data_IF_469286324057
#
_entry.id   IF_469286324057
#
_cell.length_a   1.000
_cell.length_b   1.000
_cell.length_c   1.000
_cell.angle_alpha   90.00
_cell.angle_beta   90.00
_cell.angle_gamma   90.00
#
_symmetry.space_group_name_H-M   'P 1'
#
loop_
_entity.id
_entity.type
_entity.pdbx_description
1 polymer ?
#
# COMPACT_ATOMS: atom_id res chain seq x y z
N UNK A 1 0.58 -15.88 -19.41
CA UNK A 1 -0.92 -15.62 -19.62
C UNK A 1 -0.91 -16.92 -20.23
N UNK A 2 0.06 -16.87 -21.79
CA UNK A 2 -0.19 -18.27 -22.86
C UNK A 2 -0.59 -18.75 -22.11
N UNK A 3 0.54 -19.84 -21.34
CA UNK A 3 0.77 -21.45 -21.08
C UNK A 3 -0.61 -21.75 -19.97
N UNK A 4 -1.20 -20.73 -19.36
CA UNK A 4 -2.46 -21.23 -18.74
C UNK A 4 -3.77 -21.24 -19.62
N UNK A 5 -3.41 -20.21 -20.72
CA UNK A 5 -4.61 -20.33 -21.57
C UNK A 5 -4.95 -22.00 -22.48
N UNK A 6 -3.32 -22.25 -22.77
CA UNK A 6 -3.27 -23.21 -23.51
C UNK A 6 -3.20 -24.80 -22.24
N UNK A 7 -3.45 -24.76 -21.44
CA UNK A 7 -3.64 -25.75 -20.33
C UNK A 7 -2.48 -26.21 -19.65
N UNK A 8 -0.88 -25.28 -20.67
CA UNK A 8 0.41 -26.26 -20.06
C UNK A 8 1.44 -25.67 -18.79
N UNK A 9 0.03 -24.96 -18.21
CA UNK A 9 0.52 -24.47 -16.64
C UNK A 9 -0.49 -24.38 -15.55
N UNK A 10 -0.67 -24.42 -14.49
CA UNK A 10 -1.62 -24.15 -13.40
C UNK A 10 -1.47 -23.18 -12.95
N UNK A 11 -0.25 -21.81 -12.57
CA UNK A 11 -0.06 -20.82 -11.94
C UNK A 11 1.29 -20.26 -13.13
N UNK A 12 1.05 -18.64 -13.04
CA UNK A 12 1.99 -18.32 -13.37
C UNK A 12 3.29 -17.59 -12.87
N UNK A 13 2.56 -16.92 -12.16
CA UNK A 13 3.60 -16.38 -10.28
C UNK A 13 2.81 -16.67 -9.03
N UNK A 14 3.82 -17.27 -8.39
CA UNK A 14 4.18 -17.41 -7.17
C UNK A 14 3.49 -16.80 -6.07
N UNK A 15 3.65 -15.19 -7.11
CA UNK A 15 3.12 -14.14 -5.93
C UNK A 15 3.07 -12.67 -6.71
N UNK A 16 2.52 -11.69 -6.22
CA UNK A 16 2.34 -10.60 -7.47
C UNK A 16 2.37 -9.29 -6.51
N UNK A 17 3.31 -8.31 -7.01
CA UNK A 17 3.53 -7.12 -6.24
C UNK A 17 2.25 -5.62 -6.76
N UNK A 18 2.29 -5.15 -6.06
CA UNK A 18 1.41 -4.05 -6.33
C UNK A 18 1.95 -2.82 -5.70
N UNK A 19 2.14 -1.88 -6.03
CA UNK A 19 3.05 -0.33 -5.44
C UNK A 19 2.27 0.86 -5.60
N UNK A 20 2.45 1.95 -4.94
CA UNK A 20 1.69 3.37 -4.46
C UNK A 20 2.76 3.97 -4.24
N UNK A 21 2.86 5.22 -5.14
CA UNK A 21 4.08 6.63 -4.89
C UNK A 21 2.93 7.03 -4.32
N UNK A 22 2.46 8.11 -5.44
CA UNK A 22 1.38 9.14 -5.12
C UNK A 22 0.09 8.66 -5.86
N UNK A 23 -0.72 9.54 -5.14
CA UNK A 23 -2.38 9.16 -6.05
C UNK A 23 -2.15 11.03 -5.99
N UNK A 24 -3.47 11.54 -5.23
CA UNK A 24 -3.78 12.58 -5.24
C UNK A 24 -2.34 13.24 -4.50
N UNK A 25 -1.77 13.14 -3.18
CA UNK A 25 -0.84 13.16 -1.99
C UNK A 25 0.03 12.18 -2.32
N UNK A 26 1.61 12.17 -1.95
CA UNK A 26 2.25 11.11 -1.58
C UNK A 26 1.56 10.57 -0.25
N UNK A 27 1.66 9.02 -0.58
CA UNK A 27 1.52 8.07 0.41
C UNK A 27 2.25 6.75 -0.39
N UNK A 28 3.55 6.55 -0.53
CA UNK A 28 4.19 5.57 -0.71
C UNK A 28 3.64 3.99 0.09
N UNK A 29 3.63 3.27 -0.45
CA UNK A 29 3.03 2.14 -0.15
C UNK A 29 3.71 0.94 -0.76
N UNK A 30 4.29 -0.63 -0.65
CA UNK A 30 4.48 -1.75 -1.61
C UNK A 30 3.90 -3.03 -1.14
N UNK A 31 3.34 -3.35 -1.87
CA UNK A 31 2.83 -5.15 -1.24
C UNK A 31 3.98 -6.13 -2.07
N UNK A 32 3.54 -7.20 -1.65
CA UNK A 32 3.35 -8.61 -2.24
C UNK A 32 2.63 -9.34 -1.76
N UNK A 33 1.94 -10.00 -2.42
CA UNK A 33 0.48 -11.17 -2.16
C UNK A 33 1.43 -12.45 -2.71
N UNK A 34 0.95 -13.44 -1.76
CA UNK A 34 1.13 -15.37 -2.51
C UNK A 34 -0.42 -15.73 -2.74
N UNK A 35 -0.56 -16.58 -2.65
CA UNK A 35 -2.03 -17.57 -2.49
C UNK A 35 -2.42 -17.26 -1.23
N UNK A 36 -1.66 -17.35 -0.31
CA UNK A 36 -1.96 -17.68 1.28
C UNK A 36 -1.69 -15.86 1.87
N UNK A 37 -0.53 -15.31 1.71
CA UNK A 37 -1.07 -14.42 2.63
C UNK A 37 -0.50 -12.70 1.36
N UNK A 38 -1.06 -11.87 2.35
CA UNK A 38 -0.66 -10.69 1.61
C UNK A 38 -0.05 -9.57 2.85
N UNK A 39 0.96 -8.98 2.42
CA UNK A 39 1.80 -8.24 3.03
C UNK A 39 2.29 -6.57 2.20
N UNK A 40 1.34 -5.89 2.99
CA UNK A 40 1.55 -4.71 2.92
C UNK A 40 2.46 -3.61 4.02
N UNK A 41 3.58 -2.67 3.30
CA UNK A 41 4.05 -1.48 3.97
C UNK A 41 4.35 -0.39 3.53
N UNK A 42 3.92 0.44 4.36
CA UNK A 42 3.74 1.92 4.12
C UNK A 42 5.33 2.51 3.73
N UNK A 43 5.49 3.32 3.72
CA UNK A 43 7.13 4.62 3.73
C UNK A 43 7.22 5.53 4.07
N UNK A 44 5.60 6.45 4.03
CA UNK A 44 5.39 7.88 4.55
C UNK A 44 5.41 7.88 6.12
N UNK A 45 5.53 6.83 7.15
CA UNK A 45 5.84 7.06 8.68
C UNK A 45 4.82 7.81 9.23
N UNK A 46 3.25 7.47 8.33
CA UNK A 46 2.38 8.17 8.75
C UNK A 46 1.21 7.25 9.97
N UNK A 47 0.94 7.81 10.96
CA UNK A 47 0.09 6.90 11.60
C UNK A 47 -1.54 6.89 11.23
N UNK A 48 -1.78 8.27 10.42
CA UNK A 48 -3.07 7.86 10.50
C UNK A 48 -3.07 8.13 8.72
N UNK A 49 -4.62 7.80 8.09
CA UNK A 49 -5.03 8.20 6.45
C UNK A 49 -4.30 9.17 5.83
N UNK A 50 -4.56 9.10 4.82
CA UNK A 50 -4.06 10.23 3.40
C UNK A 50 -5.25 10.25 3.09
N UNK A 51 -6.08 11.53 3.58
CA UNK A 51 -7.43 11.82 3.13
C UNK A 51 -7.61 12.53 1.91
N UNK A 52 -6.89 13.42 1.38
CA UNK A 52 -7.07 13.81 -0.06
C UNK A 52 -6.68 12.45 -0.89
N UNK A 53 -6.37 11.75 -0.90
CA UNK A 53 -6.59 9.96 -1.74
C UNK A 53 -8.26 10.13 -1.94
N UNK A 54 -9.05 10.05 -1.24
CA UNK A 54 -10.16 9.47 -1.03
C UNK A 54 -11.38 10.59 -1.36
N UNK A 55 -11.80 10.75 -2.00
CA UNK A 55 -12.91 11.45 -3.02
C UNK A 55 -13.97 12.41 -1.75
N UNK A 56 -14.00 13.02 -2.43
CA UNK A 56 -15.33 13.76 -1.42
C UNK A 56 -16.78 13.20 -1.60
N UNK A 57 -17.35 12.07 -0.92
CA UNK A 57 -18.48 11.56 -0.94
C UNK A 57 -19.20 11.43 0.11
N UNK A 58 -20.01 10.80 0.10
CA UNK A 58 -21.29 11.02 1.09
C UNK A 58 -20.40 9.77 2.22
N UNK A 59 -20.12 8.93 1.39
CA UNK A 59 -19.41 7.54 2.63
C UNK A 59 -17.97 8.43 3.17
N UNK A 60 -17.31 9.13 2.72
CA UNK A 60 -16.18 9.63 3.27
C UNK A 60 -16.58 10.88 4.55
N UNK A 61 -17.99 11.23 4.23
CA UNK A 61 -18.05 12.41 5.04
C UNK A 61 -18.75 11.36 6.40
N UNK A 62 -19.68 10.05 6.35
CA UNK A 62 -19.98 9.36 7.43
C UNK A 62 -19.18 8.93 8.20
N UNK A 63 -17.87 8.36 7.17
CA UNK A 63 -16.47 7.90 8.23
C UNK A 63 -15.55 8.54 9.06
N UNK A 64 -15.71 10.16 8.56
CA UNK A 64 -14.94 11.22 9.39
C UNK A 64 -15.79 11.44 10.56
N UNK A 65 -16.94 11.41 10.19
CA UNK A 65 -18.02 11.85 11.37
C UNK A 65 -17.94 10.69 12.38
N UNK A 66 -17.30 9.25 12.15
CA UNK A 66 -17.18 8.13 12.73
C UNK A 66 -15.78 8.57 13.66
N UNK A 67 -14.22 9.49 13.11
CA UNK A 67 -13.29 9.52 13.62
C UNK A 67 -12.21 8.45 12.83
N UNK A 68 -12.85 7.96 11.63
CA UNK A 68 -11.87 7.71 10.51
C UNK A 68 -10.29 8.26 10.03
N UNK A 69 -10.36 9.49 10.49
CA UNK A 69 -9.53 10.57 10.00
C UNK A 69 -8.52 10.18 10.94
N UNK A 70 -8.48 10.22 12.04
CA UNK A 70 -8.16 9.97 13.54
C UNK A 70 -7.90 8.26 13.32
N UNK A 71 -7.77 7.57 13.00
CA UNK A 71 -7.70 6.38 12.76
C UNK A 71 -6.29 5.46 12.87
N UNK A 72 -5.94 4.83 13.48
CA UNK A 72 -4.53 4.15 13.27
C UNK A 72 -4.61 3.56 11.71
N UNK A 73 -3.41 3.53 11.14
CA UNK A 73 -3.12 2.51 10.02
C UNK A 73 -1.96 1.95 10.26
N UNK A 74 -1.89 0.76 10.58
CA UNK A 74 -0.24 0.49 11.02
C UNK A 74 0.84 0.45 9.47
N UNK A 75 2.42 0.90 9.87
CA UNK A 75 2.96 0.61 9.56
C UNK A 75 3.56 -0.31 8.34
N UNK A 76 2.97 -1.57 8.67
CA UNK A 76 3.34 -2.83 8.26
C UNK A 76 1.79 -3.84 8.34
N UNK A 77 1.29 -4.46 7.63
CA UNK A 77 -0.01 -5.03 7.35
C UNK A 77 0.32 -6.37 6.75
N UNK A 78 0.46 -7.68 7.67
CA UNK A 78 -0.04 -8.79 7.15
C UNK A 78 -1.03 -9.66 7.53
N UNK A 79 -1.71 -10.28 6.32
CA UNK A 79 -3.17 -10.82 6.28
C UNK A 79 -2.89 -12.16 5.78
N UNK A 80 -3.77 -13.18 6.53
CA UNK A 80 -3.91 -14.45 6.00
C UNK A 80 -5.22 -14.97 5.50
N UNK A 81 -4.91 -14.73 4.23
CA UNK A 81 -5.92 -14.80 3.23
C UNK A 81 -7.21 -16.10 3.19
N UNK A 82 -6.72 -17.12 3.86
CA UNK A 82 -7.33 -18.29 3.44
C UNK A 82 -8.46 -18.03 4.78
N UNK A 83 -7.82 -17.52 5.78
CA UNK A 83 -8.88 -16.95 7.51
C UNK A 83 -9.60 -15.64 7.36
N UNK A 84 -8.69 -14.83 6.72
CA UNK A 84 -9.53 -13.64 6.70
C UNK A 84 -9.09 -12.91 5.49
N UNK A 85 -9.82 -13.54 4.52
CA UNK A 85 -10.59 -12.88 3.01
C UNK A 85 -10.72 -11.42 3.62
N UNK A 86 -11.15 -10.85 4.33
CA UNK A 86 -11.40 -9.36 4.22
C UNK A 86 -10.45 -8.37 4.78
N UNK A 87 -9.37 -9.16 5.43
CA UNK A 87 -8.04 -8.51 5.81
C UNK A 87 -8.74 -7.28 6.65
N UNK A 88 -9.48 -8.09 7.62
CA UNK A 88 -9.50 -7.35 9.00
C UNK A 88 -8.43 -7.27 10.25
N UNK A 89 -8.10 -8.57 10.09
CA UNK A 89 -7.16 -8.43 11.21
C UNK A 89 -5.51 -8.56 10.65
N UNK A 90 -5.13 -7.54 11.25
CA UNK A 90 -3.46 -7.21 10.88
C UNK A 90 -2.44 -8.41 11.96
N UNK A 91 -1.75 -9.25 11.16
CA UNK A 91 -0.93 -10.20 12.19
C UNK A 91 0.34 -9.61 12.06
N UNK A 92 0.64 -8.69 11.95
CA UNK A 92 2.19 -7.82 11.37
C UNK A 92 3.06 -7.77 13.05
N UNK A 93 2.02 -7.85 14.18
CA UNK A 93 2.25 -7.70 15.31
C UNK A 93 2.15 -8.90 16.04
N UNK A 94 1.68 -10.11 15.52
CA UNK A 94 2.01 -11.35 16.20
C UNK A 94 3.07 -12.02 16.19
N UNK A 95 3.66 -12.37 16.96
CA UNK A 95 4.71 -13.35 17.57
C UNK A 95 4.50 -14.64 16.71
N UNK A 96 3.67 -15.30 16.26
CA UNK A 96 3.19 -16.35 15.74
C UNK A 96 3.85 -16.40 14.62
N UNK A 97 3.41 -15.31 14.22
CA UNK A 97 3.78 -15.01 11.98
C UNK A 97 4.91 -14.51 12.02
N UNK A 98 5.60 -14.34 12.95
CA UNK A 98 6.77 -13.53 12.83
C UNK A 98 7.81 -13.96 12.10
N UNK A 99 7.84 -15.27 11.77
CA UNK A 99 8.41 -15.79 10.83
C UNK A 99 8.13 -15.76 9.57
N UNK A 100 6.66 -15.82 9.31
CA UNK A 100 5.94 -15.30 7.69
C UNK A 100 5.88 -14.24 7.39
N UNK A 101 5.78 -13.35 8.66
CA UNK A 101 6.11 -11.44 7.99
C UNK A 101 7.78 -11.43 7.58
N UNK A 102 8.29 -11.86 8.51
CA UNK A 102 9.90 -12.10 7.63
C UNK A 102 9.99 -12.36 6.47
N UNK A 103 9.44 -13.34 6.10
CA UNK A 103 9.56 -13.99 4.70
C UNK A 103 8.83 -13.18 3.64
N UNK A 104 7.87 -12.61 3.75
CA UNK A 104 6.70 -11.65 2.82
C UNK A 104 7.53 -10.33 2.85
N UNK A 105 8.32 -9.46 3.88
CA UNK A 105 9.34 -8.63 4.13
C UNK A 105 10.44 -9.32 2.71
N UNK A 106 11.30 -10.26 2.95
CA UNK A 106 12.23 -10.38 2.47
C UNK A 106 11.83 -11.14 0.26
N UNK A 107 10.48 -11.31 0.35
CA UNK A 107 9.90 -11.40 -0.68
C UNK A 107 9.80 -9.98 -1.62
N UNK A 108 9.23 -8.62 -0.68
CA UNK A 108 9.04 -7.59 -1.20
C UNK A 108 10.27 -6.92 -1.30
N UNK A 109 11.39 -6.97 -0.81
CA UNK A 109 12.30 -6.26 -0.35
C UNK A 109 13.46 -6.80 -2.09
N UNK A 110 13.60 -7.97 -2.45
CA UNK A 110 13.89 -8.97 -3.46
C UNK A 110 13.34 -8.47 -4.80
N UNK A 111 12.41 -7.83 -4.47
CA UNK A 111 11.29 -7.19 -5.70
C UNK A 111 11.86 -5.76 -5.92
N UNK A 112 11.51 -5.40 -4.96
CA UNK A 112 12.02 -3.80 -4.94
C UNK A 112 13.62 -3.67 -5.80
N UNK A 113 14.58 -4.58 -5.35
CA UNK A 113 15.81 -4.15 -5.83
C UNK A 113 16.10 -4.70 -7.40
N UNK A 114 15.13 -5.76 -7.61
CA UNK A 114 15.43 -6.07 -9.05
C UNK A 114 14.46 -5.31 -10.34
N UNK A 115 13.72 -4.20 -9.28
CA UNK A 115 13.10 -3.44 -9.93
C UNK A 115 13.76 -2.49 -10.22
N UNK A 116 14.75 -1.97 -9.32
CA UNK A 116 15.28 -0.87 -9.06
C UNK A 116 13.99 0.39 -8.61
N UNK A 117 13.19 0.09 -7.75
CA UNK A 117 12.85 0.78 -6.38
C UNK A 117 13.35 2.19 -6.36
N UNK A 118 12.80 2.94 -6.85
CA UNK A 118 13.33 4.55 -6.27
C UNK A 118 13.01 4.66 -4.88
N UNK A 119 12.44 4.24 -4.09
CA UNK A 119 12.03 4.40 -2.43
C UNK A 119 13.36 3.56 -1.81
N UNK A 120 14.16 2.70 -2.58
CA UNK A 120 15.02 1.75 -1.72
C UNK A 120 16.28 2.82 -1.96
N UNK A 121 16.34 4.39 -2.68
CA UNK A 121 17.35 5.51 -2.40
C UNK A 121 16.71 6.43 -1.98
N UNK A 122 15.44 6.59 -0.64
CA UNK A 122 14.28 7.56 -0.69
C UNK A 122 13.54 8.57 -1.02
N UNK A 123 12.95 9.63 0.01
CA UNK A 123 11.47 9.23 -0.81
C UNK A 123 12.05 9.70 -2.44
N UNK A 124 10.45 9.42 -3.21
CA UNK A 124 10.58 9.54 -4.24
C UNK A 124 10.52 11.25 -4.79
N UNK A 125 11.16 11.95 -5.54
CA UNK A 125 10.16 12.91 -6.13
C UNK A 125 8.90 13.01 -6.99
N UNK A 126 7.83 13.64 -6.97
CA UNK A 126 7.41 13.80 -8.14
C UNK A 126 7.92 14.90 -8.84
N UNK A 127 7.62 14.66 -10.09
CA UNK A 127 8.20 15.09 -11.38
C UNK A 127 8.20 16.49 -11.49
N UNK A 128 8.68 17.54 -12.01
CA UNK A 128 8.26 19.16 -12.00
C UNK A 128 7.49 19.15 -12.69
N UNK A 129 6.40 20.31 -12.54
CA UNK A 129 5.37 20.60 -13.15
C UNK A 129 4.16 19.45 -12.33
N UNK A 130 4.69 19.05 -11.32
CA UNK A 130 3.24 17.82 -11.23
C UNK A 130 2.61 18.57 -9.91
N UNK A 131 1.27 18.79 -9.71
CA UNK A 131 0.35 19.41 -8.47
C UNK A 131 0.16 18.25 -7.83
N UNK A 132 0.39 18.27 -6.75
CA UNK A 132 0.19 17.32 -5.79
C UNK A 132 -0.71 17.61 -4.09
N UNK A 133 -1.54 16.97 -3.39
CA UNK A 133 -2.31 17.57 -2.26
C UNK A 133 -1.04 17.48 -1.50
N UNK A 134 -1.52 18.34 -0.37
CA UNK A 134 -0.81 18.33 0.67
C UNK A 134 -1.08 17.14 1.71
N UNK A 135 -0.34 15.70 2.07
CA UNK A 135 -0.92 14.40 2.99
C UNK A 135 -1.11 14.72 3.99
N UNK A 136 -1.71 15.99 4.89
CA UNK A 136 -2.15 16.47 6.14
C UNK A 136 -3.62 17.14 5.49
N UNK A 137 -3.80 17.20 3.63
CA UNK A 137 -5.30 17.80 3.68
C UNK A 137 -6.22 17.30 3.87
N UNK A 138 -7.35 17.44 4.57
CA UNK A 138 -9.16 16.78 4.30
C UNK A 138 -9.22 16.01 2.80
N UNK A 139 -9.03 17.20 2.04
CA UNK A 139 -10.01 16.91 0.61
C UNK A 139 -9.21 17.06 -0.28
N UNK A 140 -9.26 16.21 -1.66
CA UNK A 140 -8.44 16.36 -3.56
C UNK A 140 -8.53 17.09 -3.89
N UNK A 141 -9.82 18.53 -3.50
CA UNK A 141 -10.13 19.78 -3.72
C UNK A 141 -9.54 20.87 -3.16
N UNK A 142 -8.61 20.77 -2.08
CA UNK A 142 -7.92 21.29 -1.75
C UNK A 142 -6.88 22.15 -2.64
N UNK A 143 -6.13 23.54 -2.31
CA UNK A 143 -5.29 23.97 -2.96
C UNK A 143 -4.06 22.77 -3.18
N UNK A 144 -3.23 22.41 -4.46
CA UNK A 144 -2.17 21.75 -4.51
C UNK A 144 -0.74 22.66 -4.43
N UNK A 145 0.44 21.74 -4.28
CA UNK A 145 1.00 22.36 -4.29
C UNK A 145 2.04 22.05 -5.42
N UNK A 146 2.71 23.05 -6.07
CA UNK A 146 3.32 22.78 -7.47
C UNK A 146 4.74 22.31 -7.31
N UNK A 147 5.19 21.39 -8.43
CA UNK A 147 6.76 21.20 -7.91
C UNK A 147 7.67 21.67 -8.87
N UNK A 148 8.41 22.89 -8.31
CA UNK A 148 9.32 23.24 -9.05
C UNK A 148 10.25 22.82 -9.62
#
# INVERSE_FOLDING_TARGET
MMPLIRGEAEEINEEVYADVTYHAAYEPLRCVRTRRFKYVRRFDGRETPVLPNVDDGPSKSLLLERGWGEGPVDTEQLYDLFFDPHEAHNLASDITHSATLSDMRRRLQRWMERTEDPLLSGPVPAPRGAQVNDPDGLSPREPVIEIE
#
